data_IF_789101462565
#
_entry.id   IF_789101462565
#
_cell.length_a   1.000
_cell.length_b   1.000
_cell.length_c   1.000
_cell.angle_alpha   90.00
_cell.angle_beta   90.00
_cell.angle_gamma   90.00
#
_symmetry.space_group_name_H-M   'P 1'
#
loop_
_entity.id
_entity.type
_entity.pdbx_description
1 polymer ?
#
# COMPACT_ATOMS: atom_id res chain seq x y z
N UNK A 1 8.98 14.84 7.09
CA UNK A 1 9.12 14.18 5.89
C UNK A 1 8.32 13.31 6.31
N UNK A 2 7.59 12.51 5.29
CA UNK A 2 7.09 11.14 5.35
C UNK A 2 7.80 9.98 5.74
N UNK A 3 8.74 9.82 4.94
CA UNK A 3 9.74 8.96 5.15
C UNK A 3 10.41 8.61 6.40
N UNK A 4 10.89 10.53 6.73
CA UNK A 4 11.45 10.13 8.59
C UNK A 4 10.30 9.89 9.20
N UNK A 5 9.25 9.59 8.95
CA UNK A 5 7.93 9.34 9.77
C UNK A 5 8.03 8.14 10.29
N UNK A 6 7.88 7.30 9.23
CA UNK A 6 7.86 6.07 8.83
C UNK A 6 8.91 5.23 9.12
N UNK A 7 10.22 5.82 9.14
CA UNK A 7 11.57 4.84 9.44
C UNK A 7 11.72 5.45 10.78
N UNK A 8 10.88 6.07 11.79
CA UNK A 8 11.15 6.85 13.26
C UNK A 8 9.75 5.40 13.99
N UNK A 9 9.09 5.28 13.25
CA UNK A 9 7.91 4.46 13.82
C UNK A 9 8.83 2.94 13.47
N UNK A 10 9.64 2.36 12.63
CA UNK A 10 10.22 1.43 12.38
C UNK A 10 11.15 1.07 13.32
N UNK A 11 12.06 1.86 13.32
CA UNK A 11 13.12 2.15 14.40
C UNK A 11 12.58 1.96 15.83
N UNK A 12 11.91 3.02 16.21
CA UNK A 12 11.58 2.73 17.58
C UNK A 12 10.51 1.48 18.22
N UNK A 13 10.16 0.40 16.62
CA UNK A 13 9.47 -0.84 17.33
C UNK A 13 10.87 -1.53 16.61
N UNK A 14 11.93 -1.67 16.74
CA UNK A 14 13.46 -2.17 16.57
C UNK A 14 13.00 -3.34 15.46
N UNK A 15 12.30 -2.51 13.95
CA UNK A 15 12.05 -3.70 13.40
C UNK A 15 13.02 -3.60 11.89
N UNK A 16 13.84 -4.57 11.76
CA UNK A 16 14.88 -4.56 10.54
C UNK A 16 14.02 -4.23 9.50
N UNK A 17 14.47 -3.59 8.75
CA UNK A 17 14.61 -3.15 7.37
C UNK A 17 15.34 -2.53 6.25
N UNK A 18 14.92 -2.77 5.33
CA UNK A 18 15.95 -2.30 4.06
C UNK A 18 15.30 -1.09 3.55
N UNK A 19 16.51 0.23 3.58
CA UNK A 19 15.77 1.63 2.56
C UNK A 19 16.31 1.64 1.28
N UNK A 20 15.71 1.55 0.61
CA UNK A 20 16.41 1.02 -1.70
C UNK A 20 15.93 2.76 -1.69
N UNK A 21 16.54 3.27 -2.77
CA UNK A 21 17.22 4.67 -3.50
C UNK A 21 16.94 3.89 -4.75
N UNK A 22 16.34 4.28 -5.00
CA UNK A 22 16.03 4.70 -6.78
C UNK A 22 15.50 5.81 -7.74
N UNK A 23 15.80 5.64 -8.98
CA UNK A 23 15.33 6.44 -10.20
C UNK A 23 14.16 6.85 -9.94
N UNK A 24 13.73 7.80 -9.97
CA UNK A 24 12.53 8.18 -9.73
C UNK A 24 11.12 7.33 -10.61
N UNK A 25 10.39 6.77 -9.96
CA UNK A 25 9.63 5.94 -10.70
C UNK A 25 8.09 6.42 -10.24
N UNK A 26 6.82 6.35 -10.77
CA UNK A 26 5.67 7.00 -10.61
C UNK A 26 4.61 5.76 -10.17
N UNK A 27 4.65 5.26 -10.60
CA UNK A 27 3.65 3.83 -10.79
C UNK A 27 4.29 2.51 -9.84
N UNK A 28 3.88 1.43 -9.45
CA UNK A 28 3.89 0.46 -8.59
C UNK A 28 5.00 -0.69 -9.01
N UNK A 29 4.41 -0.84 -10.27
CA UNK A 29 5.10 -1.21 -11.24
C UNK A 29 6.06 -0.93 -11.56
N UNK A 30 6.26 0.26 -11.94
CA UNK A 30 7.97 1.24 -12.60
C UNK A 30 8.56 1.30 -11.18
N UNK A 31 8.19 1.24 -9.81
CA UNK A 31 9.18 0.76 -8.47
C UNK A 31 9.16 -0.65 -8.28
N UNK A 32 8.86 -1.12 -9.16
CA UNK A 32 9.21 -3.11 -8.77
C UNK A 32 10.49 -3.29 -9.50
N UNK A 33 10.25 -2.57 -11.32
CA UNK A 33 11.53 -2.83 -11.93
C UNK A 33 12.47 -1.51 -11.99
N UNK A 34 12.49 -0.72 -11.23
CA UNK A 34 13.49 -0.13 -10.99
C UNK A 34 14.83 -0.43 -9.76
N UNK A 35 14.25 -1.45 -8.48
CA UNK A 35 14.44 -1.83 -7.45
C UNK A 35 14.36 -3.84 -7.60
N UNK A 36 14.30 -4.07 -8.92
CA UNK A 36 14.56 -5.23 -9.59
C UNK A 36 13.94 -6.64 -8.19
N UNK A 37 12.70 -5.78 -7.59
CA UNK A 37 11.78 -6.99 -6.66
C UNK A 37 10.63 -7.21 -7.39
N UNK A 38 9.90 -8.16 -7.78
CA UNK A 38 8.78 -8.77 -8.18
C UNK A 38 7.51 -8.11 -8.18
N UNK A 39 6.69 -7.65 -9.01
CA UNK A 39 5.67 -6.37 -8.73
C UNK A 39 5.09 -7.61 -7.69
N UNK A 40 4.34 -8.74 -7.21
CA UNK A 40 3.71 -9.52 -6.32
C UNK A 40 4.40 -9.21 -5.35
N UNK A 41 5.54 -9.11 -4.82
CA UNK A 41 6.14 -8.51 -3.36
C UNK A 41 5.94 -7.08 -3.24
N UNK A 42 5.91 -6.23 -4.08
CA UNK A 42 5.87 -4.78 -3.89
C UNK A 42 3.95 -4.60 -3.32
N UNK A 43 4.16 -3.72 -2.33
CA UNK A 43 3.05 -3.29 -2.04
C UNK A 43 2.45 -1.66 -2.77
N UNK A 44 0.87 -1.83 -3.45
CA UNK A 44 0.68 -0.73 -3.76
C UNK A 44 -0.23 0.09 -2.93
N UNK A 45 -0.38 1.09 -2.40
CA UNK A 45 -1.59 1.84 -1.76
C UNK A 45 -2.53 2.22 -2.19
N UNK A 46 -3.89 2.18 -2.31
CA UNK A 46 -5.08 2.76 -2.99
C UNK A 46 -5.41 3.07 -1.78
N UNK A 47 -6.16 4.58 -1.65
CA UNK A 47 -6.73 5.16 -0.68
C UNK A 47 -7.99 5.61 -1.07
N UNK A 48 -8.88 4.67 0.06
CA UNK A 48 -10.58 4.16 -0.69
C UNK A 48 -11.71 5.09 0.46
N UNK A 49 -12.69 5.10 0.37
CA UNK A 49 -13.62 5.50 1.65
C UNK A 49 -14.98 4.25 1.25
N UNK A 50 -14.30 3.88 2.51
CA UNK A 50 -15.64 2.52 3.23
C UNK A 50 -16.63 3.17 4.12
N UNK A 51 -17.64 3.11 3.66
CA UNK A 51 -18.87 3.55 4.08
C UNK A 51 -18.58 5.18 4.64
N UNK A 52 -18.39 5.92 4.06
CA UNK A 52 -17.72 7.11 4.50
C UNK A 52 -16.69 7.45 4.74
N UNK A 53 -15.59 6.08 5.48
CA UNK A 53 -14.71 6.58 5.70
C UNK A 53 -13.39 6.41 5.01
N UNK A 54 -12.48 6.92 5.07
CA UNK A 54 -10.96 6.78 4.50
C UNK A 54 -10.60 5.45 5.24
N UNK A 55 -9.50 4.68 4.03
CA UNK A 55 -9.17 3.89 4.12
C UNK A 55 -8.24 3.31 3.23
N UNK A 56 -6.90 2.50 3.39
CA UNK A 56 -6.06 2.25 2.74
C UNK A 56 -6.70 0.92 1.89
N UNK A 57 -6.17 0.09 1.13
CA UNK A 57 -6.58 -0.89 -0.01
C UNK A 57 -4.58 -1.22 -0.16
N UNK A 58 -4.44 -2.48 0.19
CA UNK A 58 -2.67 -2.52 -0.04
C UNK A 58 -3.05 -4.19 -0.79
N UNK A 59 -2.38 -3.42 -2.36
CA UNK A 59 -2.36 -5.21 -2.79
C UNK A 59 -0.83 -5.20 -3.86
N UNK A 60 -1.04 -6.35 -4.62
CA UNK A 60 0.67 -6.36 -4.84
C UNK A 60 0.54 -5.35 -6.20
N UNK A 61 1.68 -4.99 -6.89
CA UNK A 61 1.81 -4.18 -7.59
C UNK A 61 1.30 -4.54 -8.91
N UNK A 62 1.37 -5.81 -9.04
CA UNK A 62 1.19 -6.88 -10.31
C UNK A 62 -0.34 -6.54 -10.39
N UNK A 63 -1.09 -6.24 -9.53
CA UNK A 63 -2.52 -6.52 -9.53
C UNK A 63 -3.32 -5.29 -9.46
N UNK A 64 -4.84 -5.38 -8.89
CA UNK A 64 -5.05 -3.98 -9.28
C UNK A 64 -6.62 -4.13 -7.78
N UNK A 65 -6.84 -3.00 -7.28
CA UNK A 65 -8.25 -3.36 -6.35
C UNK A 65 -9.39 -3.31 -7.12
N UNK A 66 -10.01 -4.73 -6.60
CA UNK A 66 -11.34 -4.72 -7.18
C UNK A 66 -12.19 -4.16 -6.37
N UNK A 67 -12.70 -3.27 -6.33
CA UNK A 67 -14.03 -2.37 -5.88
C UNK A 67 -15.03 -3.50 -4.95
N UNK A 68 -15.88 -4.37 -5.68
CA UNK A 68 -16.85 -4.95 -5.60
C UNK A 68 -16.31 -6.40 -4.61
N UNK A 69 -15.05 -6.56 -4.48
CA UNK A 69 -14.46 -7.62 -3.57
C UNK A 69 -14.43 -7.29 -2.37
N UNK A 70 -13.27 -5.72 -2.29
CA UNK A 70 -12.96 -5.15 -1.35
C UNK A 70 -14.83 -4.84 -0.28
N UNK A 71 -15.73 -4.63 -1.45
CA UNK A 71 -16.78 -3.97 -0.60
C UNK A 71 -17.58 -5.52 0.31
N UNK A 72 -17.45 -6.30 -0.34
CA UNK A 72 -17.83 -7.67 0.15
C UNK A 72 -17.03 -8.32 0.95
N UNK A 73 -16.09 -8.26 0.79
CA UNK A 73 -14.95 -8.70 2.08
C UNK A 73 -14.97 -8.03 3.22
N UNK A 74 -15.01 -6.63 3.01
CA UNK A 74 -15.46 -5.65 3.85
C UNK A 74 -16.67 -5.72 4.59
N UNK A 75 -18.01 -6.50 4.41
CA UNK A 75 -18.96 -6.61 4.77
C UNK A 75 -19.70 -4.94 4.47
N UNK A 76 -19.10 -3.98 3.36
CA UNK A 76 -19.53 -2.98 3.34
C UNK A 76 -20.35 -2.51 2.44
N UNK A 77 -21.68 -1.58 2.57
CA UNK A 77 -22.55 -0.81 1.66
C UNK A 77 -21.66 -0.59 0.54
N UNK A 78 -20.83 0.61 0.79
CA UNK A 78 -20.84 1.39 -0.15
C UNK A 78 -18.63 1.79 0.14
N UNK A 79 -18.43 1.27 -1.32
CA UNK A 79 -16.86 1.69 -1.02
C UNK A 79 -16.68 2.21 -2.88
N UNK A 80 -15.52 3.21 -2.64
CA UNK A 80 -15.52 4.17 -3.84
C UNK A 80 -13.74 4.52 -3.91
N UNK A 81 -13.02 4.67 -4.66
CA UNK A 81 -12.10 5.68 -4.61
C UNK A 81 -12.09 7.06 -4.54
N UNK A 82 -10.84 6.78 -3.17
CA UNK A 82 -10.82 8.56 -2.67
C UNK A 82 -10.34 9.48 -3.51
N UNK A 83 -10.58 10.92 -3.70
CA UNK A 83 -10.23 11.46 -5.07
C UNK A 83 -9.53 12.22 -4.28
N UNK A 84 -7.80 13.44 -4.68
CA UNK A 84 -7.42 13.59 -3.83
C UNK A 84 -7.63 14.51 -2.68
N UNK A 85 -8.28 15.50 -3.35
CA UNK A 85 -8.95 16.50 -2.11
C UNK A 85 -9.42 15.97 -0.87
N UNK A 86 -9.76 14.70 -0.76
CA UNK A 86 -9.97 13.58 0.14
C UNK A 86 -9.23 13.33 1.30
N UNK A 87 -8.48 13.43 0.79
CA UNK A 87 -7.46 12.90 1.83
C UNK A 87 -5.74 13.39 1.62
N UNK A 88 -5.75 14.81 0.97
CA UNK A 88 -4.43 15.66 0.67
C UNK A 88 -4.04 15.84 1.97
N UNK A 89 -4.53 16.50 3.23
CA UNK A 89 -4.35 16.94 4.31
C UNK A 89 -4.16 15.80 5.32
N UNK A 90 -4.12 14.25 5.07
CA UNK A 90 -3.67 13.04 5.47
C UNK A 90 -2.34 12.46 5.24
N UNK A 91 -1.76 13.23 4.60
CA UNK A 91 -0.20 12.35 4.15
C UNK A 91 0.57 13.74 3.95
N UNK A 92 1.04 14.42 5.06
CA UNK A 92 1.65 15.59 4.92
C UNK A 92 3.38 15.10 4.74
N UNK A 93 3.59 15.47 3.95
CA UNK A 93 5.43 15.66 3.47
C UNK A 93 5.50 14.07 2.66
N UNK A 94 4.61 13.19 1.97
CA UNK A 94 4.12 12.07 1.48
C UNK A 94 4.14 13.22 -0.30
N UNK A 95 4.74 12.20 -1.52
CA UNK A 95 4.31 12.67 -2.55
C UNK A 95 3.55 11.94 -3.15
N UNK A 96 2.30 12.42 -3.92
CA UNK A 96 1.39 11.94 -4.23
C UNK A 96 1.35 10.36 -4.59
N UNK A 97 0.82 9.63 -3.96
CA UNK A 97 0.72 8.22 -4.80
C UNK A 97 2.38 7.03 -4.14
N UNK A 98 2.59 7.92 -2.98
CA UNK A 98 4.13 7.10 -2.64
C UNK A 98 3.34 6.85 -1.15
N UNK A 99 2.38 6.75 -0.50
CA UNK A 99 1.96 6.66 0.47
C UNK A 99 2.57 5.61 1.47
N UNK A 100 3.22 4.69 2.40
CA UNK A 100 3.51 3.97 2.96
C UNK A 100 2.23 2.93 3.82
N UNK A 101 1.66 1.66 3.41
CA UNK A 101 0.67 1.17 3.86
C UNK A 101 0.35 1.05 5.18
N UNK A 102 1.04 2.11 6.16
CA UNK A 102 0.31 2.24 7.34
C UNK A 102 -0.44 2.86 7.87
N UNK A 103 -1.69 2.54 7.64
CA UNK A 103 -2.70 3.39 8.03
C UNK A 103 -2.82 3.96 9.54
N UNK A 104 -2.32 2.86 10.27
CA UNK A 104 -2.30 3.62 11.88
C UNK A 104 -1.49 4.44 12.02
N UNK A 105 -0.83 4.93 11.33
CA UNK A 105 -0.38 6.37 11.11
C UNK A 105 -1.07 7.14 10.63
N UNK A 106 -1.85 7.24 9.99
CA UNK A 106 -2.86 8.35 9.33
C UNK A 106 -4.27 7.97 9.51
N UNK A 107 -4.60 7.65 11.11
CA UNK A 107 -5.65 7.23 11.23
C UNK A 107 -6.97 6.64 10.30
N UNK A 108 -6.28 5.62 9.79
CA UNK A 108 -6.92 4.91 8.63
C UNK A 108 -6.79 3.26 8.72
N UNK A 109 -8.29 2.42 8.36
CA UNK A 109 -8.35 1.69 8.58
C UNK A 109 -7.31 0.67 7.34
N UNK A 110 -6.48 -0.55 7.71
CA UNK A 110 -6.21 -0.83 6.45
C UNK A 110 -6.11 -1.98 5.61
N UNK A 111 -6.40 -2.55 4.81
CA UNK A 111 -7.11 -3.70 3.70
C UNK A 111 -6.04 -4.41 3.22
N UNK A 112 -5.57 -5.52 3.17
CA UNK A 112 -4.32 -6.15 2.99
C UNK A 112 -4.85 -7.26 2.10
N UNK A 113 -4.34 -7.23 0.67
CA UNK A 113 -4.89 -8.64 -0.19
C UNK A 113 -4.07 -9.45 0.28
N UNK A 114 -4.79 -10.57 0.66
CA UNK A 114 -4.15 -12.37 0.90
C UNK A 114 -2.96 -12.47 0.52
N UNK A 115 -2.67 -11.86 -0.51
CA UNK A 115 -1.74 -12.53 -2.05
C UNK A 115 -0.44 -11.70 -0.94
N UNK A 116 -0.23 -10.81 -0.39
CA UNK A 116 0.54 -10.33 0.14
C UNK A 116 1.31 -10.87 0.89
N UNK A 117 0.29 -11.96 1.61
CA UNK A 117 0.79 -11.94 2.74
C UNK A 117 1.53 -13.77 3.10
N UNK A 118 1.25 -14.01 1.79
CA UNK A 118 2.08 -15.01 1.30
C UNK A 118 3.63 -14.86 1.06
N UNK A 119 4.18 -13.93 0.80
CA UNK A 119 5.51 -13.34 0.69
C UNK A 119 6.20 -13.58 1.97
N UNK A 120 7.07 -13.59 2.14
CA UNK A 120 8.40 -13.36 3.22
C UNK A 120 8.13 -12.00 3.80
N UNK A 121 8.62 -11.26 2.48
CA UNK A 121 9.17 -9.78 2.85
C UNK A 121 8.09 -8.94 1.83
N UNK A 122 8.03 -8.12 1.98
CA UNK A 122 7.09 -6.40 0.93
C UNK A 122 8.03 -6.07 0.84
N UNK A 123 7.95 -4.93 -0.32
CA UNK A 123 8.43 -3.46 -0.38
C UNK A 123 7.33 -2.82 -0.45
N UNK A 124 7.33 -1.11 -0.32
CA UNK A 124 6.41 -0.34 -0.59
C UNK A 124 7.33 0.81 -0.91
N UNK A 125 6.49 2.09 -1.29
CA UNK A 125 7.27 3.38 -1.49
C UNK A 125 7.02 4.14 0.21
N UNK A 126 8.09 4.84 0.24
CA UNK A 126 8.17 5.21 1.96
C UNK A 126 7.90 6.70 2.18
N UNK A 127 7.15 7.38 0.69
CA UNK A 127 6.59 8.62 0.94
C UNK A 127 7.68 9.33 0.19
N UNK A 128 7.92 8.54 -1.01
CA UNK A 128 8.68 9.83 -1.91
C UNK A 128 8.62 9.03 -3.36
N UNK A 129 9.01 8.91 -4.40
CA UNK A 129 9.25 8.62 -5.90
C UNK A 129 10.54 8.13 -5.61
N UNK A 130 11.49 8.06 -5.01
CA UNK A 130 12.47 7.37 -4.81
C UNK A 130 13.37 6.22 -3.89
N UNK A 131 12.01 6.63 -2.46
CA UNK A 131 12.76 5.61 -1.98
C UNK A 131 11.66 4.39 -1.52
N UNK A 132 12.18 3.18 -1.57
CA UNK A 132 11.39 2.15 -1.45
C UNK A 132 11.92 1.17 0.24
N UNK A 133 11.14 1.07 1.19
CA UNK A 133 11.57 -0.09 2.11
C UNK A 133 10.94 -1.13 2.00
N UNK A 134 12.07 -2.53 2.31
CA UNK A 134 11.40 -3.60 2.53
C UNK A 134 11.80 -4.00 3.53
N UNK A 135 11.13 -5.04 4.16
CA UNK A 135 10.91 -5.66 5.47
C UNK A 135 9.97 -7.30 5.47
N UNK A 136 9.81 -7.71 6.64
CA UNK A 136 9.14 -8.87 6.57
C UNK A 136 8.05 -8.66 6.78
N UNK A 137 6.99 -9.39 6.30
CA UNK A 137 5.49 -9.32 6.36
C UNK A 137 5.16 -9.22 7.60
N UNK A 138 5.78 -10.66 8.27
CA UNK A 138 5.21 -10.84 9.83
C UNK A 138 5.89 -9.69 10.40
N UNK A 139 6.83 -8.99 10.09
CA UNK A 139 6.72 -7.65 11.03
C UNK A 139 5.26 -6.43 11.07
N UNK A 140 5.37 -6.62 9.72
CA UNK A 140 4.55 -5.43 9.10
C UNK A 140 2.83 -5.52 9.87
N UNK A 141 2.43 -7.03 9.24
CA UNK A 141 1.46 -7.22 10.46
C UNK A 141 1.16 -7.12 11.91
N UNK A 142 2.03 -7.43 11.92
CA UNK A 142 2.42 -7.38 13.45
C UNK A 142 2.45 -5.97 14.21
N UNK A 143 2.85 -4.81 13.41
CA UNK A 143 2.98 -2.96 13.91
C UNK A 143 1.18 -2.48 13.10
N UNK A 144 0.75 -2.92 11.96
CA UNK A 144 -0.40 -3.00 11.36
C UNK A 144 -1.69 -3.14 11.79
N UNK A 145 -1.50 -4.43 12.39
CA UNK A 145 -2.79 -5.17 12.23
C UNK A 145 -4.27 -5.11 11.07
N UNK A 146 -3.42 -5.30 9.69
CA UNK A 146 -4.48 -5.22 8.85
C UNK A 146 -5.02 -6.39 8.55
N UNK A 147 -6.30 -5.88 8.14
CA UNK A 147 -7.48 -6.73 7.56
C UNK A 147 -7.47 -7.59 6.61
N UNK A 148 -6.98 -8.87 6.51
CA UNK A 148 -6.15 -9.97 5.12
C UNK A 148 -7.25 -10.15 4.66
N UNK A 149 -7.73 -9.71 3.48
CA UNK A 149 -8.82 -10.12 2.73
C UNK A 149 -8.60 -10.15 1.15
N UNK A 150 -9.25 -11.25 0.43
CA UNK A 150 -9.39 -10.90 -1.21
C UNK A 150 -9.78 -10.02 -1.68
N UNK A 151 -8.96 -8.99 -2.12
CA UNK A 151 -9.54 -7.75 -2.84
C UNK A 151 -8.75 -7.33 -4.29
N UNK A 152 -8.06 -7.99 -4.52
CA UNK A 152 -7.01 -7.78 -5.56
C UNK A 152 -7.77 -8.54 -6.74
N UNK A 153 -7.24 -8.07 -7.80
CA UNK A 153 -7.74 -8.95 -9.64
C UNK A 153 -6.40 -8.67 -10.17
N UNK A 154 -6.83 -9.52 -10.97
CA UNK A 154 -5.88 -9.58 -12.47
C UNK A 154 -6.30 -8.14 -13.02
N UNK A 155 -4.96 -7.14 -13.39
CA UNK A 155 -5.21 -6.50 -14.27
C UNK A 155 -6.53 -6.98 -16.11
N UNK A 156 -7.12 -6.42 -16.08
CA UNK A 156 -7.91 -7.12 -17.13
C UNK A 156 -7.17 -6.61 -18.47
N UNK A 157 -7.25 -7.78 -19.44
CA UNK A 157 -6.20 -7.73 -20.81
C UNK A 157 -7.76 -6.66 -21.19
N UNK A 158 -6.86 -5.33 -21.72
CA UNK A 158 -7.67 -4.71 -22.87
C UNK A 158 -8.23 -5.35 -23.71
N UNK A 159 -9.28 -4.63 -23.71
CA UNK A 159 -10.80 -5.69 -24.12
C UNK A 159 -10.23 -5.66 -25.45
N UNK A 160 -9.98 -6.64 -26.39
CA UNK A 160 -9.83 -6.71 -27.43
C UNK A 160 -10.46 -7.01 -28.04
N UNK A 161 -11.61 -6.77 -28.11
CA UNK A 161 -12.44 -7.17 -29.23
C UNK A 161 -12.79 -6.22 -30.19
#
# INVERSE_FOLDING_TARGET
MATRRTREFLDGNKIKYALISHSPAHTAQEVAASVHIPGRDVAKVVVVIVDGKLAMAVVPASKQVDMELLRSAAGAQFVELAGEPDFANRFEGCQLGTMPPFGNLFGMETYVDKELAKEEYIAFNAGSHTDVIALRFADFRRLVHPKLLKIAASFEPTSVV
#
